data_IF_152990394370
#
_entry.id   IF_152990394370
#
_cell.length_a   1.000
_cell.length_b   1.000
_cell.length_c   1.000
_cell.angle_alpha   90.00
_cell.angle_beta   90.00
_cell.angle_gamma   90.00
#
_symmetry.space_group_name_H-M   'P 1'
#
loop_
_entity.id
_entity.type
_entity.pdbx_description
1 polymer ?
#
# COMPACT_ATOMS: atom_id res chain seq x y z
N UNK A 1 -13.02 3.91 50.74
CA UNK A 1 -11.59 3.52 50.14
C UNK A 1 -11.80 2.49 48.89
N UNK A 2 -12.76 1.52 49.19
CA UNK A 2 -12.90 0.21 48.58
C UNK A 2 -13.40 0.93 47.40
N UNK A 3 -14.25 1.63 47.27
CA UNK A 3 -15.11 2.42 45.83
C UNK A 3 -14.16 3.13 44.92
N UNK A 4 -13.19 3.79 45.52
CA UNK A 4 -12.32 4.56 45.09
C UNK A 4 -11.29 3.40 43.96
N UNK A 5 -10.69 2.67 45.10
CA UNK A 5 -9.97 1.10 44.31
C UNK A 5 -10.45 0.69 43.43
N UNK A 6 -12.07 0.38 42.94
CA UNK A 6 -12.96 0.28 42.16
C UNK A 6 -12.68 0.77 41.06
N UNK A 7 -13.16 1.99 41.33
CA UNK A 7 -13.60 2.92 40.25
C UNK A 7 -11.56 3.31 39.43
N UNK A 8 -10.27 2.97 40.09
CA UNK A 8 -9.52 3.39 39.80
C UNK A 8 -9.21 1.71 38.93
N UNK A 9 -9.26 0.74 39.33
CA UNK A 9 -8.94 -0.36 38.44
C UNK A 9 -9.89 -0.55 37.25
N UNK A 10 -11.27 0.16 37.27
CA UNK A 10 -12.50 0.31 35.98
C UNK A 10 -11.59 1.59 35.33
N UNK A 11 -11.07 2.66 35.73
CA UNK A 11 -10.13 3.37 35.06
C UNK A 11 -8.90 2.56 34.30
N UNK A 12 -8.14 1.85 34.50
CA UNK A 12 -7.15 1.32 34.24
C UNK A 12 -7.46 0.01 32.98
N UNK A 13 -8.52 -0.55 33.16
CA UNK A 13 -9.12 -1.95 32.37
C UNK A 13 -9.43 -0.80 30.97
N UNK A 14 -10.45 0.05 31.45
CA UNK A 14 -10.49 1.36 29.78
C UNK A 14 -8.93 1.85 28.85
N UNK A 15 -8.27 2.03 29.99
CA UNK A 15 -7.04 2.45 29.21
C UNK A 15 -6.65 1.11 28.34
N UNK A 16 -6.46 0.20 28.84
CA UNK A 16 -5.86 -1.22 28.56
C UNK A 16 -6.06 -1.42 27.53
N UNK A 17 -7.61 -1.18 27.13
CA UNK A 17 -8.65 -1.42 25.95
C UNK A 17 -8.33 -0.65 24.75
N UNK A 18 -7.47 0.23 25.03
CA UNK A 18 -7.35 1.31 23.85
C UNK A 18 -6.15 0.73 22.52
N UNK A 19 -5.40 0.21 23.17
CA UNK A 19 -3.88 -0.34 23.24
C UNK A 19 -4.16 -1.43 22.05
N UNK A 20 -4.35 -1.72 20.62
CA UNK A 20 -3.73 -2.26 19.71
C UNK A 20 -5.03 -2.48 18.70
N UNK A 21 -5.27 -1.03 17.92
CA UNK A 21 -5.66 -1.68 16.51
C UNK A 21 -4.12 -1.88 15.76
N UNK A 22 -4.27 -3.44 15.47
CA UNK A 22 -2.74 -3.71 14.58
C UNK A 22 -2.90 -3.31 13.44
N UNK A 23 -2.12 -2.51 12.57
CA UNK A 23 -2.55 -2.30 11.34
C UNK A 23 -2.02 -3.55 10.46
N UNK A 24 -2.86 -3.94 9.81
CA UNK A 24 -2.69 -4.96 9.02
C UNK A 24 -2.19 -4.73 7.59
N UNK A 25 -0.78 -4.97 7.42
CA UNK A 25 -0.16 -4.59 6.59
C UNK A 25 0.01 -6.09 5.17
N UNK A 26 0.09 -5.81 3.83
CA UNK A 26 0.35 -7.00 3.38
C UNK A 26 1.91 -6.54 2.30
N UNK A 27 3.01 -6.76 2.44
CA UNK A 27 4.10 -6.96 1.50
C UNK A 27 3.86 -6.83 0.25
N UNK A 28 4.52 -6.18 -0.87
CA UNK A 28 4.39 -6.70 -2.10
C UNK A 28 5.87 -6.24 -2.67
N UNK A 29 6.94 -7.22 -3.50
CA UNK A 29 8.33 -6.99 -3.91
C UNK A 29 8.14 -6.95 -5.64
N UNK A 30 8.58 -6.13 -6.00
CA UNK A 30 8.43 -5.98 -7.64
C UNK A 30 10.05 -6.36 -8.03
N UNK A 31 10.28 -6.90 -8.98
CA UNK A 31 12.32 -6.94 -10.01
C UNK A 31 11.45 -6.40 -11.56
N UNK A 32 12.29 -6.22 -11.75
CA UNK A 32 11.95 -6.06 -13.28
C UNK A 32 13.17 -7.54 -13.78
N UNK A 33 12.78 -7.00 -15.33
CA UNK A 33 13.32 -8.95 -16.16
C UNK A 33 14.74 -9.28 -15.56
N UNK A 34 15.18 -8.14 -15.37
CA UNK A 34 17.07 -8.50 -15.23
C UNK A 34 17.33 -8.43 -13.82
N UNK A 35 16.39 -8.44 -12.88
CA UNK A 35 16.20 -8.08 -10.94
C UNK A 35 17.54 -6.81 -10.66
N UNK A 36 17.95 -6.36 -11.55
CA UNK A 36 18.49 -5.68 -11.19
C UNK A 36 17.60 -3.95 -10.73
N UNK A 37 16.39 -3.74 -10.75
CA UNK A 37 15.38 -2.64 -10.22
C UNK A 37 14.44 -3.74 -8.70
N UNK A 38 14.45 -3.45 -7.94
CA UNK A 38 13.80 -3.80 -6.91
C UNK A 38 12.77 -2.69 -6.76
N UNK A 39 11.39 -2.88 -6.40
CA UNK A 39 10.35 -2.07 -5.71
C UNK A 39 9.69 -2.96 -4.65
N UNK A 40 9.66 -2.59 -3.62
CA UNK A 40 9.38 -2.67 -2.05
C UNK A 40 7.61 -2.19 -2.12
N UNK A 41 6.37 -2.39 -1.88
CA UNK A 41 5.35 -1.67 -1.80
C UNK A 41 4.55 -2.52 -0.45
N UNK A 42 3.88 -1.55 0.41
CA UNK A 42 2.96 -2.36 1.42
C UNK A 42 1.66 -1.90 1.00
N UNK A 43 0.87 -2.70 1.66
CA UNK A 43 -0.58 -2.55 1.65
C UNK A 43 -1.94 -2.21 2.75
N UNK A 44 -2.07 -1.04 3.23
CA UNK A 44 -2.87 -1.53 4.06
C UNK A 44 -4.31 -1.85 3.60
N UNK A 45 -4.69 -3.12 5.23
CA UNK A 45 -5.51 -3.81 4.62
C UNK A 45 -6.97 -3.71 5.92
N UNK A 46 -8.01 -3.26 4.84
CA UNK A 46 -8.91 -2.79 5.86
C UNK A 46 -9.81 -3.67 6.08
N UNK A 47 -10.98 -3.82 7.22
CA UNK A 47 -11.80 -4.61 7.63
C UNK A 47 -12.50 -5.52 6.46
N UNK A 48 -12.77 -5.03 5.42
CA UNK A 48 -13.40 -5.71 4.13
C UNK A 48 -12.44 -6.46 3.37
N UNK A 49 -11.47 -7.01 4.32
CA UNK A 49 -9.65 -7.62 3.39
C UNK A 49 -9.37 -6.90 2.14
N UNK A 50 -10.20 -5.83 1.85
CA UNK A 50 -9.91 -4.84 1.01
C UNK A 50 -8.50 -3.77 1.09
N UNK A 51 -7.65 -4.10 -0.05
CA UNK A 51 -6.47 -3.04 0.31
C UNK A 51 -7.07 -1.52 0.18
N UNK A 52 -6.13 -0.34 0.72
CA UNK A 52 -6.43 1.06 0.73
C UNK A 52 -5.66 1.44 0.55
N UNK A 53 -4.48 2.08 1.25
CA UNK A 53 -3.35 2.70 1.09
C UNK A 53 -2.31 2.15 0.95
N UNK A 54 -1.47 2.57 0.06
CA UNK A 54 -0.32 1.86 -0.33
C UNK A 54 1.25 2.65 -0.17
N UNK A 55 2.12 2.36 0.30
CA UNK A 55 3.18 2.58 0.92
C UNK A 55 4.44 2.26 -0.32
N UNK A 56 5.37 2.89 -0.13
CA UNK A 56 6.97 2.50 -1.28
C UNK A 56 7.59 2.31 -0.37
N UNK A 57 8.94 1.84 -0.53
CA UNK A 57 10.18 1.89 0.00
C UNK A 57 11.19 2.48 -0.62
N UNK A 58 11.47 3.97 -0.24
CA UNK A 58 12.00 4.77 -0.72
C UNK A 58 13.57 5.33 0.56
N UNK A 59 14.65 5.12 -0.02
CA UNK A 59 15.76 5.19 1.02
C UNK A 59 15.38 4.47 2.08
N UNK A 60 14.89 2.94 2.20
CA UNK A 60 14.83 2.21 3.43
C UNK A 60 13.30 2.78 4.33
N UNK A 61 12.88 3.46 3.93
CA UNK A 61 11.60 3.88 4.69
C UNK A 61 10.66 3.83 3.72
N UNK A 62 9.30 2.76 4.84
CA UNK A 62 7.95 3.16 3.69
C UNK A 62 7.09 4.55 3.92
N UNK A 63 7.08 5.09 2.77
CA UNK A 63 6.17 6.24 3.04
C UNK A 63 5.19 5.82 1.92
N UNK A 64 3.66 6.85 2.31
CA UNK A 64 2.26 6.67 1.59
C UNK A 64 2.56 7.36 0.20
N UNK A 65 2.42 6.71 -1.44
CA UNK A 65 2.61 6.87 -2.21
C UNK A 65 0.96 7.29 -2.88
N UNK A 66 0.22 6.75 -2.17
CA UNK A 66 -1.52 6.73 -2.90
C UNK A 66 -2.20 5.76 -2.45
N UNK A 67 -3.30 5.82 -2.95
CA UNK A 67 -4.13 4.87 -2.52
C UNK A 67 -4.52 3.85 -3.96
N UNK A 68 -5.74 2.75 -2.98
CA UNK A 68 -5.74 1.73 -4.29
C UNK A 68 -7.19 1.78 -4.92
N UNK A 69 -6.95 2.50 -5.81
CA UNK A 69 -8.26 3.30 -6.98
C UNK A 69 -8.92 2.00 -7.91
N UNK A 70 -8.80 0.69 -7.84
CA UNK A 70 -9.35 -0.23 -8.31
C UNK A 70 -8.75 -1.71 -8.20
N UNK A 71 -9.77 -2.21 -8.03
CA UNK A 71 -9.42 -4.27 -6.79
C UNK A 71 -10.42 -4.76 -7.34
N UNK A 72 -10.29 -6.32 -7.69
CA UNK A 72 -10.65 -7.22 -7.72
C UNK A 72 -10.33 -8.25 -7.03
N UNK A 73 -10.79 -8.66 -5.91
CA UNK A 73 -10.02 -10.01 -5.26
C UNK A 73 -9.65 -11.03 -5.87
N UNK A 74 -8.54 -11.48 -6.22
CA UNK A 74 -8.06 -13.17 -6.66
C UNK A 74 -7.53 -12.19 -8.49
N UNK A 75 -7.91 -11.10 -8.60
CA UNK A 75 -7.86 -10.82 -10.13
C UNK A 75 -6.66 -9.81 -10.40
N UNK A 76 -6.70 -8.47 -9.86
CA UNK A 76 -5.94 -6.94 -9.99
C UNK A 76 -5.86 -6.32 -9.08
N UNK A 77 -5.04 -5.36 -8.78
CA UNK A 77 -4.97 -4.29 -7.89
C UNK A 77 -4.94 -3.25 -8.58
N UNK A 78 -5.06 -2.19 -8.81
CA UNK A 78 -4.84 -1.19 -9.72
C UNK A 78 -5.19 0.31 -8.21
N UNK A 79 -3.62 0.43 -8.46
CA UNK A 79 -3.24 1.74 -7.13
C UNK A 79 -2.35 2.45 -7.82
N UNK A 80 -2.12 3.90 -7.16
CA UNK A 80 -1.53 5.29 -7.16
C UNK A 80 -0.11 5.17 -6.85
N UNK A 81 1.12 5.96 -7.76
CA UNK A 81 2.28 5.96 -7.17
C UNK A 81 2.70 7.53 -7.84
N UNK A 82 2.39 8.48 -6.51
CA UNK A 82 2.43 9.88 -7.01
C UNK A 82 3.79 10.24 -7.30
N UNK A 83 4.71 9.57 -6.16
CA UNK A 83 6.26 10.02 -6.93
C UNK A 83 7.10 8.95 -7.87
N UNK A 84 6.27 8.53 -8.63
CA UNK A 84 6.80 8.03 -10.05
C UNK A 84 7.07 9.29 -10.70
N UNK A 85 6.35 9.60 -10.98
CA UNK A 85 5.77 10.73 -12.14
C UNK A 85 5.59 12.20 -11.39
N UNK A 86 5.96 13.35 -11.00
CA UNK A 86 5.68 14.07 -10.42
C UNK A 86 4.78 15.36 -11.45
N UNK A 87 3.28 15.18 -10.62
CA UNK A 87 2.53 16.21 -11.75
C UNK A 87 1.72 15.02 -12.74
N UNK A 88 1.87 14.14 -12.78
CA UNK A 88 1.29 12.99 -13.87
C UNK A 88 0.62 11.94 -12.77
N UNK A 89 -0.51 11.93 -13.10
CA UNK A 89 -1.63 10.69 -12.20
C UNK A 89 -1.23 9.29 -12.38
N UNK A 90 -0.04 8.82 -12.20
CA UNK A 90 0.43 7.45 -12.08
C UNK A 90 -0.19 6.45 -11.61
N UNK A 91 -0.34 5.29 -11.63
CA UNK A 91 -0.84 4.17 -11.29
C UNK A 91 0.06 3.14 -12.16
N UNK A 92 -0.57 2.00 -10.74
CA UNK A 92 0.73 0.62 -11.12
C UNK A 92 -0.40 -0.33 -11.57
N UNK A 93 -0.81 -1.49 -12.34
CA UNK A 93 -1.60 -2.17 -12.61
C UNK A 93 -0.86 -3.83 -12.28
N UNK A 94 -1.14 -4.31 -11.43
CA UNK A 94 -0.74 -5.48 -10.50
C UNK A 94 -2.04 -6.71 -11.18
N UNK A 95 -1.35 -7.81 -12.23
CA UNK A 95 -2.46 -8.63 -12.32
C UNK A 95 -1.95 -9.77 -11.51
N UNK A 96 -2.77 -10.27 -10.53
CA UNK A 96 -2.67 -11.32 -9.80
C UNK A 96 -2.23 -12.81 -10.22
N UNK A 97 -3.11 -12.73 -11.14
CA UNK A 97 -2.33 -14.46 -11.83
C UNK A 97 -1.32 -14.08 -12.62
N UNK A 98 -0.66 -13.22 -13.43
CA UNK A 98 0.58 -13.33 -14.26
C UNK A 98 1.41 -12.65 -13.13
N UNK A 99 1.11 -11.90 -12.19
CA UNK A 99 1.98 -11.69 -11.46
C UNK A 99 2.83 -10.14 -11.80
N UNK A 100 2.44 -9.81 -12.92
CA UNK A 100 3.13 -8.57 -14.01
C UNK A 100 2.26 -7.40 -13.18
N UNK A 101 3.08 -6.16 -13.02
CA UNK A 101 2.47 -4.56 -12.54
C UNK A 101 3.31 -3.81 -13.99
N UNK A 102 2.10 -3.68 -14.02
CA UNK A 102 1.97 -2.52 -15.47
C UNK A 102 2.32 -1.09 -14.82
N UNK A 103 3.01 0.06 -15.63
CA UNK A 103 2.62 0.79 -15.56
C UNK A 103 1.08 1.33 -16.55
N UNK A 104 0.65 2.24 -16.09
CA UNK A 104 -0.96 2.80 -16.29
C UNK A 104 -1.04 4.26 -15.88
N UNK A 105 -1.61 5.52 -17.04
CA UNK A 105 -2.01 6.53 -16.38
C UNK A 105 -2.77 6.56 -16.37
N UNK A 106 -3.59 7.17 -15.02
CA UNK A 106 -5.26 7.57 -14.95
C UNK A 106 -5.84 8.89 -15.52
N UNK A 107 -4.57 9.89 -16.40
CA UNK A 107 -5.42 11.16 -17.04
C UNK A 107 -4.04 11.79 -18.00
N UNK A 108 -4.57 11.95 -19.39
CA UNK A 108 -3.81 12.52 -19.78
C UNK A 108 -3.46 14.20 -19.13
N UNK A 109 -2.12 14.02 -18.32
CA UNK A 109 -1.42 15.00 -17.77
C UNK A 109 -0.81 15.93 -18.75
N UNK A 110 -0.88 17.25 -18.06
CA UNK A 110 -0.46 18.61 -18.78
C UNK A 110 1.24 18.02 -19.35
N UNK A 111 2.31 17.36 -18.65
CA UNK A 111 3.31 16.66 -18.84
C UNK A 111 3.55 15.13 -19.41
N UNK A 112 4.22 15.56 -20.81
CA UNK A 112 4.47 14.56 -21.83
C UNK A 112 5.54 13.66 -21.47
N UNK A 113 5.53 12.31 -20.88
CA UNK A 113 6.14 11.31 -19.94
C UNK A 113 7.29 11.08 -21.74
N UNK A 114 8.45 10.91 -21.34
CA UNK A 114 9.20 10.85 -22.43
C UNK A 114 9.15 9.33 -22.68
N UNK A 115 9.28 8.66 -21.31
CA UNK A 115 9.36 7.44 -21.55
C UNK A 115 8.81 6.49 -20.21
N UNK A 116 7.80 5.31 -20.49
CA UNK A 116 6.89 4.88 -19.59
C UNK A 116 8.17 3.66 -19.02
N UNK A 117 7.95 3.22 -17.52
CA UNK A 117 8.51 2.10 -17.03
C UNK A 117 8.61 1.45 -17.75
N UNK A 118 9.29 0.38 -17.19
CA UNK A 118 9.22 -0.83 -18.06
C UNK A 118 8.01 -1.74 -16.57
N UNK A 119 7.32 -3.16 -17.43
CA UNK A 119 7.03 -3.82 -16.77
C UNK A 119 7.89 -4.79 -15.75
N UNK A 120 6.98 -4.67 -14.44
CA UNK A 120 7.65 -5.40 -13.34
C UNK A 120 7.11 -7.45 -12.82
N UNK A 121 7.88 -7.84 -12.44
CA UNK A 121 7.21 -8.80 -11.98
C UNK A 121 6.89 -9.25 -10.23
N UNK A 122 5.79 -9.53 -9.66
CA UNK A 122 5.51 -9.33 -8.05
C UNK A 122 5.73 -10.93 -7.51
N UNK A 123 5.84 -10.93 -5.81
CA UNK A 123 5.48 -11.50 -5.22
C UNK A 123 4.98 -11.02 -4.06
N UNK A 124 3.46 -11.52 -3.62
CA UNK A 124 3.24 -11.22 -2.12
C UNK A 124 3.88 -12.12 -0.86
N UNK A 125 4.34 -11.60 0.12
CA UNK A 125 4.62 -11.84 0.99
C UNK A 125 3.83 -11.97 2.66
#
# INVERSE_FOLDING_TARGET
>A
MKIVIKLIILFFFILASKLHAETRLANLTCYNKSKSNLMEFQFKKENTNLFSQVYKKIKGNFIIIGEVVGQKPSSFILFEDKYQFLGVDFAWHLDRNTRELKPVLLSEGTIKLKKMPEKFYCKFF
#
